data_IF_924976402770
#
_entry.id   IF_924976402770
#
_cell.length_a   1.000
_cell.length_b   1.000
_cell.length_c   1.000
_cell.angle_alpha   90.00
_cell.angle_beta   90.00
_cell.angle_gamma   90.00
#
_symmetry.space_group_name_H-M   'P 1'
#
loop_
_entity.id
_entity.type
_entity.pdbx_description
1 polymer ?
#
# COMPACT_ATOMS: atom_id res chain seq x y z
N UNK A 1 14.54 13.93 19.75
CA UNK A 1 13.55 14.53 18.30
C UNK A 1 15.12 15.27 18.01
N UNK A 2 15.61 16.32 18.70
CA UNK A 2 17.13 17.02 17.71
C UNK A 2 17.62 16.76 18.15
N UNK A 3 17.77 15.39 18.87
CA UNK A 3 19.18 14.33 19.31
C UNK A 3 19.53 13.39 17.89
N UNK A 4 18.01 13.26 17.22
CA UNK A 4 18.34 12.24 16.12
C UNK A 4 18.80 13.46 14.75
N UNK A 5 20.02 12.93 14.28
CA UNK A 5 20.59 13.57 13.34
C UNK A 5 19.88 13.75 11.21
N UNK A 6 19.55 12.51 11.52
CA UNK A 6 18.73 12.00 10.20
C UNK A 6 17.01 11.69 10.44
N UNK A 7 16.12 12.37 9.65
CA UNK A 7 14.50 11.97 10.18
C UNK A 7 13.65 12.22 8.72
N UNK A 8 13.39 11.09 8.62
CA UNK A 8 12.56 10.80 7.45
C UNK A 8 11.95 10.38 7.48
N UNK A 9 10.50 11.30 6.40
CA UNK A 9 9.19 11.64 6.86
C UNK A 9 8.24 11.48 5.17
N UNK A 10 7.95 10.44 5.49
CA UNK A 10 7.42 9.68 4.13
C UNK A 10 5.95 9.67 3.87
N UNK A 11 5.50 10.53 2.74
CA UNK A 11 3.95 10.84 2.60
C UNK A 11 3.66 10.53 1.12
N UNK A 12 2.85 10.89 0.88
CA UNK A 12 1.94 10.67 -0.37
C UNK A 12 0.34 9.82 -0.69
N UNK A 13 0.10 9.88 -1.49
CA UNK A 13 -0.90 8.78 -1.79
C UNK A 13 -0.60 7.29 -1.99
N UNK A 14 0.37 6.58 -2.73
CA UNK A 14 0.50 5.00 -2.65
C UNK A 14 2.07 5.19 -2.53
N UNK A 15 1.76 3.90 -2.28
CA UNK A 15 3.72 3.22 -1.60
C UNK A 15 4.21 3.59 -0.40
N UNK A 16 3.80 4.99 0.25
CA UNK A 16 4.44 5.16 1.15
C UNK A 16 5.42 4.06 2.12
N UNK A 17 4.08 2.96 2.11
CA UNK A 17 4.84 1.43 3.24
C UNK A 17 6.31 0.94 2.41
N UNK A 18 5.67 0.74 1.17
CA UNK A 18 6.93 0.45 0.65
C UNK A 18 8.25 1.28 0.50
N UNK A 19 7.93 2.42 0.11
CA UNK A 19 9.46 3.86 0.21
C UNK A 19 9.98 3.85 1.39
N UNK A 20 9.04 3.51 2.68
CA UNK A 20 9.30 3.68 3.98
C UNK A 20 10.35 2.71 4.30
N UNK A 21 10.21 1.29 3.77
CA UNK A 21 10.70 0.27 4.00
C UNK A 21 12.05 -0.06 3.15
N UNK A 22 11.85 0.79 1.93
CA UNK A 22 13.46 0.32 1.32
C UNK A 22 14.14 1.52 1.86
N UNK A 23 13.85 2.58 1.87
CA UNK A 23 14.63 3.73 2.23
C UNK A 23 15.65 2.87 3.61
N UNK A 24 14.76 2.55 4.99
CA UNK A 24 15.18 1.96 6.05
C UNK A 24 16.17 0.72 5.53
N UNK A 25 15.63 0.20 5.22
CA UNK A 25 16.15 -1.35 4.52
C UNK A 25 18.01 -0.76 4.07
N UNK A 26 17.81 -0.15 2.90
CA UNK A 26 19.05 0.95 2.38
C UNK A 26 20.20 1.20 3.04
N UNK A 27 19.42 2.12 4.03
CA UNK A 27 20.05 2.79 4.83
C UNK A 27 20.91 1.97 5.97
N UNK A 28 20.12 0.41 6.26
CA UNK A 28 20.58 -0.11 7.01
C UNK A 28 21.94 -1.14 6.26
N UNK A 29 21.64 -1.12 5.28
CA UNK A 29 22.58 -2.60 4.46
C UNK A 29 23.87 -1.05 4.25
N UNK A 30 23.63 0.00 4.02
CA UNK A 30 24.85 0.68 4.37
C UNK A 30 25.30 1.15 5.55
N UNK A 31 25.48 0.14 6.58
CA UNK A 31 25.91 0.59 7.82
C UNK A 31 25.37 1.57 8.89
N UNK A 32 24.16 2.66 8.56
CA UNK A 32 23.68 2.82 9.61
C UNK A 32 22.66 2.59 10.85
N UNK A 33 22.56 3.05 11.70
CA UNK A 33 21.46 2.58 12.52
C UNK A 33 20.52 3.20 11.95
N UNK A 34 19.27 2.72 11.90
CA UNK A 34 18.05 2.99 11.27
C UNK A 34 17.12 2.37 11.85
N UNK A 35 15.96 3.16 12.59
CA UNK A 35 14.57 2.82 12.94
C UNK A 35 14.08 3.45 11.84
N UNK A 36 12.64 2.24 12.32
CA UNK A 36 11.54 2.97 11.04
C UNK A 36 9.94 2.69 11.82
N UNK A 37 9.30 3.11 11.40
CA UNK A 37 7.82 3.20 11.07
C UNK A 37 6.86 3.50 10.48
N UNK A 38 5.70 2.02 10.34
CA UNK A 38 5.09 2.29 8.64
C UNK A 38 3.75 2.01 9.72
N UNK A 39 2.44 2.47 8.64
CA UNK A 39 1.28 2.08 8.90
C UNK A 39 0.73 1.44 8.04
N UNK A 40 1.27 0.39 7.13
CA UNK A 40 0.40 -0.09 6.39
C UNK A 40 -0.51 -1.31 7.13
N UNK A 41 -0.64 -1.99 5.87
CA UNK A 41 -1.44 -3.76 6.70
C UNK A 41 -1.76 -3.59 7.92
N UNK A 42 -0.44 -4.07 8.45
CA UNK A 42 -0.52 -4.13 10.03
C UNK A 42 0.88 -2.88 10.37
N UNK A 43 0.92 -2.33 11.21
CA UNK A 43 1.46 -0.88 11.64
C UNK A 43 2.58 -1.20 12.36
N UNK A 44 3.77 -1.20 11.98
CA UNK A 44 5.15 -2.06 12.60
C UNK A 44 6.20 -0.80 13.41
N UNK A 45 7.25 -1.72 13.42
CA UNK A 45 8.26 -0.85 14.37
C UNK A 45 9.51 -1.78 13.58
N UNK A 46 10.13 -1.22 13.17
CA UNK A 46 11.84 -1.55 12.93
C UNK A 46 12.73 -1.42 13.58
N UNK A 47 13.84 -1.78 14.35
CA UNK A 47 14.53 -1.44 14.94
C UNK A 47 15.78 -1.43 14.36
N UNK A 48 16.65 -1.04 14.68
CA UNK A 48 18.48 -0.70 14.62
C UNK A 48 18.78 -2.39 13.71
N UNK A 49 18.55 -3.43 14.76
CA UNK A 49 18.79 -5.01 14.21
C UNK A 49 18.09 -5.24 12.72
N UNK A 50 16.92 -4.38 12.29
CA UNK A 50 15.88 -4.65 11.32
C UNK A 50 14.64 -5.62 11.39
N UNK A 51 14.48 -6.19 13.57
CA UNK A 51 13.78 -6.76 13.56
C UNK A 51 12.46 -5.88 13.57
N UNK A 52 11.52 -6.48 13.29
CA UNK A 52 10.11 -6.13 12.92
C UNK A 52 8.73 -6.19 14.07
N UNK A 53 8.23 -5.27 14.81
CA UNK A 53 7.33 -5.19 15.39
C UNK A 53 6.24 -4.58 15.43
N UNK A 54 5.28 -5.41 15.77
CA UNK A 54 3.88 -4.66 15.36
C UNK A 54 3.61 -3.83 16.36
N UNK A 55 2.78 -2.52 15.67
CA UNK A 55 2.43 -1.40 17.07
C UNK A 55 1.17 -2.25 17.43
N UNK A 56 1.22 -2.70 18.78
CA UNK A 56 -0.46 -2.61 19.33
C UNK A 56 -1.04 -0.99 19.49
N UNK A 57 -2.42 -1.41 19.62
CA UNK A 57 -3.20 -0.19 19.34
C UNK A 57 -4.65 -0.72 20.18
N UNK A 58 -4.93 -0.36 21.07
CA UNK A 58 -5.63 -0.27 21.82
C UNK A 58 -7.20 0.71 21.46
N UNK A 59 -6.87 1.18 19.95
CA UNK A 59 -8.13 2.20 19.97
C UNK A 59 -7.83 2.60 17.92
N UNK A 60 -8.23 3.09 17.23
CA UNK A 60 -8.12 3.75 16.17
C UNK A 60 -6.88 3.96 16.01
N UNK A 61 -6.64 4.15 14.45
CA UNK A 61 -4.91 4.74 14.16
C UNK A 61 -5.21 6.39 14.79
N UNK A 62 -3.95 6.86 15.48
CA UNK A 62 -4.27 8.25 15.48
C UNK A 62 -2.55 8.95 15.38
N UNK A 63 -2.60 9.81 15.16
CA UNK A 63 -1.16 10.31 15.26
C UNK A 63 -0.53 10.66 16.09
N UNK A 64 -1.29 10.62 17.45
CA UNK A 64 -0.03 10.81 18.27
C UNK A 64 0.49 9.39 18.81
N UNK A 65 -0.01 8.35 18.19
CA UNK A 65 0.57 6.88 18.39
C UNK A 65 2.33 7.21 18.01
N UNK A 66 2.53 7.99 16.92
CA UNK A 66 3.95 8.53 16.53
C UNK A 66 4.88 8.91 17.10
N UNK A 67 3.97 9.83 18.35
CA UNK A 67 4.71 10.69 19.60
C UNK A 67 5.45 9.15 20.54
N UNK A 68 4.76 8.12 20.60
CA UNK A 68 4.81 7.22 21.89
C UNK A 68 6.15 6.26 20.92
N UNK A 69 6.03 5.71 19.59
CA UNK A 69 7.00 5.14 19.12
C UNK A 69 8.12 5.71 19.24
N UNK A 70 8.01 7.06 18.27
CA UNK A 70 9.38 7.82 18.58
C UNK A 70 10.11 8.38 19.71
N UNK A 71 9.44 8.37 21.18
CA UNK A 71 10.68 8.48 22.32
C UNK A 71 10.71 6.73 22.53
N UNK A 72 10.27 5.30 22.07
CA UNK A 72 10.81 4.41 22.18
C UNK A 72 12.05 4.24 21.09
N UNK A 73 11.95 4.37 19.95
CA UNK A 73 13.20 4.18 18.89
C UNK A 73 14.41 5.40 19.21
N UNK A 74 13.87 6.57 19.58
CA UNK A 74 15.12 7.64 20.49
C UNK A 74 15.98 7.00 20.89
N UNK A 75 15.32 5.99 22.07
CA UNK A 75 16.43 5.43 23.17
C UNK A 75 17.39 4.50 22.77
N UNK A 76 17.28 3.94 21.08
CA UNK A 76 18.27 3.03 20.72
C UNK A 76 19.41 4.03 19.80
N UNK A 77 19.48 5.48 20.33
CA UNK A 77 20.67 6.23 19.66
C UNK A 77 20.88 5.90 17.89
N UNK A 78 19.37 5.94 17.18
CA UNK A 78 19.82 5.80 16.24
C UNK A 78 20.10 6.81 14.91
N UNK A 79 20.67 7.08 14.00
CA UNK A 79 21.49 7.76 13.29
C UNK A 79 20.24 8.33 12.20
N UNK A 80 19.74 7.36 12.09
CA UNK A 80 18.41 7.90 11.36
C UNK A 80 17.28 7.28 11.47
N UNK A 81 16.23 7.81 11.26
CA UNK A 81 14.50 7.42 11.47
C UNK A 81 13.54 7.54 10.61
N UNK A 82 12.89 6.63 10.01
CA UNK A 82 11.87 6.57 8.84
C UNK A 82 10.56 6.49 9.36
N UNK A 83 9.75 7.81 9.15
CA UNK A 83 8.50 7.57 9.90
C UNK A 83 7.36 7.89 8.89
N UNK A 84 6.74 6.94 8.58
CA UNK A 84 5.47 7.22 7.45
C UNK A 84 4.58 8.33 7.79
N UNK A 85 4.22 8.52 7.50
CA UNK A 85 2.71 10.03 7.48
C UNK A 85 2.08 9.30 7.34
N UNK A 86 0.78 9.41 8.53
CA UNK A 86 -0.58 8.91 8.85
C UNK A 86 -1.71 9.95 9.01
N UNK A 87 -1.59 11.04 8.28
CA UNK A 87 -2.70 12.11 8.27
C UNK A 87 -3.10 12.06 7.15
N UNK A 88 -4.15 12.45 7.22
CA UNK A 88 -5.36 12.49 5.74
C UNK A 88 -5.53 14.58 5.93
N UNK A 89 -5.86 14.44 6.65
CA UNK A 89 -6.27 15.77 6.98
C UNK A 89 -5.27 16.93 6.69
N UNK A 90 -5.34 18.22 6.09
CA UNK A 90 -3.90 19.06 5.74
C UNK A 90 -3.81 19.71 6.47
N UNK A 91 -4.58 20.01 7.71
CA UNK A 91 -3.87 20.52 8.77
C UNK A 91 -2.93 19.60 9.45
N UNK A 92 -3.12 18.29 9.75
CA UNK A 92 -2.34 17.11 10.29
C UNK A 92 -1.18 16.93 9.67
N UNK A 93 -1.45 17.16 8.18
CA UNK A 93 0.28 17.27 7.35
C UNK A 93 0.78 18.11 7.86
N UNK A 94 0.72 19.47 7.98
CA UNK A 94 1.28 20.37 8.80
C UNK A 94 1.78 20.29 10.01
N UNK A 95 0.79 19.93 11.13
CA UNK A 95 1.08 19.67 12.59
C UNK A 95 2.24 18.40 12.58
N UNK A 96 1.67 17.25 12.18
CA UNK A 96 3.06 16.32 11.59
C UNK A 96 4.81 16.58 11.43
N UNK A 97 4.74 17.60 10.63
CA UNK A 97 6.10 17.67 10.14
C UNK A 97 6.29 19.01 11.04
N UNK A 98 5.79 19.97 11.11
CA UNK A 98 6.29 21.20 11.99
C UNK A 98 6.48 20.70 13.75
N UNK A 99 5.52 19.78 13.98
CA UNK A 99 5.62 19.97 16.05
C UNK A 99 5.83 18.33 15.92
N UNK A 100 5.60 17.76 15.59
CA UNK A 100 5.99 15.99 15.35
C UNK A 100 7.70 15.41 15.29
N UNK A 101 7.30 15.41 13.77
CA UNK A 101 8.42 14.41 12.96
C UNK A 101 9.56 15.86 13.11
N UNK A 102 9.53 17.04 12.40
CA UNK A 102 10.53 18.07 11.89
C UNK A 102 11.62 17.14 10.83
N UNK A 103 11.28 16.45 9.78
CA UNK A 103 12.23 16.05 9.29
C UNK A 103 13.46 16.82 8.26
N UNK A 104 14.06 16.24 8.35
CA UNK A 104 15.40 16.28 7.62
C UNK A 104 15.31 16.39 6.48
N UNK A 105 14.80 15.27 5.59
CA UNK A 105 14.11 14.59 4.78
C UNK A 105 12.91 14.72 4.66
N UNK A 106 12.20 14.81 3.70
CA UNK A 106 10.60 14.59 3.72
C UNK A 106 11.02 14.02 2.08
N UNK A 107 9.95 13.04 2.05
CA UNK A 107 9.43 12.17 1.12
C UNK A 107 7.88 12.35 0.53
N UNK A 108 7.88 12.66 -0.52
CA UNK A 108 6.34 12.45 -1.14
C UNK A 108 6.59 11.50 -2.39
N UNK A 109 5.88 10.24 -2.09
CA UNK A 109 5.88 9.43 -3.23
C UNK A 109 5.10 9.58 -4.56
N UNK A 110 3.82 10.31 -4.49
CA UNK A 110 2.84 10.42 -5.96
C UNK A 110 1.42 11.66 -5.11
N UNK A 111 0.89 12.10 -5.84
CA UNK A 111 -0.28 12.93 -5.75
C UNK A 111 -1.32 12.28 -6.30
N UNK A 112 -2.17 11.17 -6.03
CA UNK A 112 -3.27 10.67 -6.84
C UNK A 112 -4.27 10.98 -6.08
N UNK A 113 -5.12 11.37 -7.00
CA UNK A 113 -6.47 11.22 -6.47
C UNK A 113 -7.14 10.15 -5.49
N UNK A 114 -6.93 10.52 -4.29
CA UNK A 114 -7.47 9.83 -3.11
C UNK A 114 -7.87 10.43 -2.21
N UNK A 115 -9.36 9.93 -1.32
CA UNK A 115 -9.16 10.68 0.22
C UNK A 115 -9.94 12.32 0.00
N UNK A 116 -10.41 12.37 -1.27
CA UNK A 116 -10.95 13.60 -2.08
C UNK A 116 -11.68 14.55 -0.84
N UNK A 117 -12.46 13.74 -0.42
CA UNK A 117 -13.58 14.07 1.06
C UNK A 117 -13.07 14.70 1.84
N UNK A 118 -11.57 14.77 1.94
CA UNK A 118 -10.58 15.16 3.74
C UNK A 118 -9.79 16.05 2.68
N UNK A 119 -8.95 15.56 1.79
CA UNK A 119 -7.89 16.06 1.14
C UNK A 119 -8.48 17.00 -0.20
N UNK A 120 -9.29 17.19 -0.41
CA UNK A 120 -10.23 18.27 -1.36
C UNK A 120 -10.14 17.53 -2.37
N UNK A 121 -11.18 18.53 -3.73
CA UNK A 121 -12.00 17.37 -4.35
C UNK A 121 -11.18 16.95 -5.69
N UNK A 122 -9.59 17.59 -5.88
CA UNK A 122 -9.43 17.29 -6.96
C UNK A 122 -7.27 16.86 -6.67
N UNK A 123 -6.85 15.87 -7.59
CA UNK A 123 -5.62 15.62 -7.31
C UNK A 123 -4.65 16.79 -6.71
N UNK A 124 -4.81 18.33 -7.56
CA UNK A 124 -3.78 19.24 -7.36
C UNK A 124 -4.70 19.76 -5.50
N UNK A 125 -5.76 19.61 -4.99
CA UNK A 125 -5.79 19.60 -3.78
C UNK A 125 -5.31 18.61 -2.85
N UNK A 126 -5.16 17.22 -3.21
CA UNK A 126 -4.48 16.34 -2.82
C UNK A 126 -3.16 16.92 -3.04
N UNK A 127 -2.26 17.04 -3.47
CA UNK A 127 -0.87 17.75 -3.90
C UNK A 127 -0.62 18.38 -2.79
N UNK A 128 -1.26 19.56 -2.53
CA UNK A 128 -1.69 20.53 -1.69
C UNK A 128 -1.50 20.35 -0.54
N UNK A 129 -2.45 19.32 0.28
CA UNK A 129 -2.63 18.69 1.78
C UNK A 129 -1.37 18.08 2.03
N UNK A 130 -0.64 17.06 0.61
CA UNK A 130 0.71 16.35 1.05
C UNK A 130 1.63 17.32 0.92
N UNK A 131 1.57 18.64 0.30
CA UNK A 131 2.85 19.77 0.70
C UNK A 131 2.74 20.03 2.03
N UNK A 132 1.54 19.75 2.73
CA UNK A 132 1.54 20.31 4.29
C UNK A 132 2.93 19.69 4.86
N UNK A 133 3.12 18.58 4.39
CA UNK A 133 4.65 17.68 5.59
C UNK A 133 5.99 17.90 4.68
N UNK A 134 6.29 19.34 3.64
CA UNK A 134 7.37 19.49 3.45
C UNK A 134 8.71 19.92 4.60
N UNK A 135 9.68 19.20 4.47
CA UNK A 135 10.36 19.60 5.43
C UNK A 135 10.63 21.13 5.48
N UNK A 136 11.06 22.03 6.55
CA UNK A 136 11.54 23.73 6.63
C UNK A 136 13.32 23.91 6.68
N UNK A 137 13.37 24.10 5.56
CA UNK A 137 15.10 24.21 5.64
C UNK A 137 15.89 22.72 5.14
N UNK A 138 15.00 21.70 5.13
CA UNK A 138 15.53 20.26 4.75
C UNK A 138 15.63 19.85 3.32
N UNK A 139 15.33 18.88 3.22
CA UNK A 139 15.48 18.16 1.53
C UNK A 139 14.13 17.57 1.46
N UNK A 140 13.36 17.77 0.20
CA UNK A 140 11.77 17.26 -0.57
C UNK A 140 12.42 16.22 -1.59
N UNK A 141 12.60 14.77 -1.26
CA UNK A 141 12.31 14.28 -2.74
C UNK A 141 10.84 13.52 -3.04
N UNK A 142 10.65 13.52 -4.49
CA UNK A 142 9.45 13.26 -4.83
C UNK A 142 9.38 12.41 -6.16
N UNK A 143 8.63 11.48 -6.72
CA UNK A 143 8.66 10.53 -7.37
C UNK A 143 7.26 11.43 -8.39
N UNK A 144 6.89 12.89 -7.74
CA UNK A 144 5.19 13.30 -8.39
C UNK A 144 5.71 14.01 -9.50
N UNK A 145 5.16 13.78 -10.87
CA UNK A 145 5.24 14.22 -11.70
C UNK A 145 4.22 15.31 -11.82
N UNK A 146 3.19 15.13 -11.80
CA UNK A 146 1.70 15.89 -12.46
C UNK A 146 1.55 17.21 -11.85
N UNK A 147 1.98 17.18 -10.90
CA UNK A 147 1.91 18.68 -9.09
C UNK A 147 2.87 18.99 -9.17
N UNK A 148 4.21 19.16 -9.60
CA UNK A 148 5.62 19.54 -8.91
C UNK A 148 5.60 20.80 -8.67
N UNK A 149 4.67 21.62 -9.78
CA UNK A 149 4.63 22.99 -9.43
C UNK A 149 3.95 23.41 -7.84
N UNK A 150 3.23 22.20 -7.05
CA UNK A 150 2.89 22.71 -6.05
C UNK A 150 3.99 22.37 -5.08
N UNK A 151 4.87 21.28 -5.04
CA UNK A 151 5.89 20.95 -4.18
C UNK A 151 7.38 21.90 -4.03
N UNK A 152 7.68 22.55 -5.39
CA UNK A 152 8.11 23.71 -5.76
C UNK A 152 8.37 24.96 -5.46
N UNK A 153 6.85 25.20 -5.24
CA UNK A 153 6.52 26.50 -4.22
C UNK A 153 6.42 26.26 -3.05
N UNK A 154 6.24 24.68 -2.30
CA UNK A 154 6.15 24.91 -0.81
C UNK A 154 7.69 24.74 -0.56
N UNK A 155 8.73 23.84 -1.02
CA UNK A 155 9.74 23.98 -1.49
C UNK A 155 10.87 25.20 -1.02
N UNK A 156 10.13 26.00 -2.00
CA UNK A 156 10.95 27.56 -1.66
C UNK A 156 10.50 28.17 -0.43
N UNK A 157 8.94 28.10 -0.47
CA UNK A 157 8.64 28.88 0.38
C UNK A 157 9.11 28.46 2.20
N UNK A 158 9.18 27.39 2.38
CA UNK A 158 9.91 26.43 3.60
C UNK A 158 11.03 26.73 3.36
N UNK A 159 12.21 27.60 2.31
CA UNK A 159 13.46 27.04 2.01
C UNK A 159 14.06 25.61 1.78
N UNK A 160 13.50 24.78 1.72
CA UNK A 160 14.20 23.28 1.27
C UNK A 160 14.63 23.13 -0.48
N UNK A 161 15.48 22.26 -0.23
CA UNK A 161 15.75 22.16 -1.86
C UNK A 161 14.57 20.83 -2.25
N UNK A 162 14.41 21.14 -3.60
CA UNK A 162 13.30 20.11 -4.10
C UNK A 162 14.34 19.09 -4.88
N UNK A 163 13.93 17.78 -4.62
CA UNK A 163 15.09 16.53 -5.66
C UNK A 163 13.83 15.83 -5.98
N UNK A 164 13.45 15.99 -7.43
CA UNK A 164 12.33 15.69 -8.29
C UNK A 164 13.14 14.18 -8.86
N UNK A 165 12.50 13.11 -8.79
CA UNK A 165 12.88 11.60 -9.47
C UNK A 165 12.25 11.84 -10.76
N UNK A 166 12.90 11.92 -11.69
CA UNK A 166 12.17 11.75 -13.57
C UNK A 166 12.51 10.53 -13.63
N UNK A 167 11.48 10.35 -15.18
CA UNK A 167 11.32 9.28 -15.76
C UNK A 167 12.96 8.95 -15.89
N UNK A 168 13.75 9.54 -16.53
CA UNK A 168 15.70 8.92 -16.36
C UNK A 168 16.45 8.23 -15.20
N UNK A 169 15.87 8.99 -13.95
CA UNK A 169 16.22 8.42 -13.03
C UNK A 169 15.60 6.92 -12.62
N UNK A 170 14.34 7.08 -13.07
CA UNK A 170 13.10 5.88 -13.01
C UNK A 170 14.00 4.57 -13.53
N UNK A 171 14.26 5.08 -14.79
CA UNK A 171 15.06 3.83 -16.02
C UNK A 171 16.35 3.34 -15.52
N UNK A 172 16.97 4.18 -14.71
CA UNK A 172 18.15 3.63 -14.05
C UNK A 172 17.28 2.31 -12.95
N UNK A 173 16.62 2.23 -12.80
CA UNK A 173 16.46 0.68 -12.11
C UNK A 173 16.19 -0.35 -13.11
N UNK A 174 17.25 -1.14 -13.55
CA UNK A 174 16.71 -2.09 -14.39
C UNK A 174 15.59 -3.27 -14.01
N UNK A 175 15.14 -3.92 -14.71
CA UNK A 175 14.11 -5.04 -14.67
C UNK A 175 15.03 -6.47 -14.20
N UNK A 176 16.75 -6.33 -14.29
CA UNK A 176 16.93 -7.32 -13.56
C UNK A 176 17.65 -6.85 -11.95
N UNK A 177 17.59 -5.40 -11.50
CA UNK A 177 17.42 -5.20 -10.25
C UNK A 177 16.25 -5.31 -9.50
N UNK A 178 14.89 -5.33 -10.41
CA UNK A 178 13.78 -5.75 -9.47
C UNK A 178 13.39 -7.15 -9.56
N UNK A 179 14.37 -7.68 -10.54
CA UNK A 179 14.35 -9.27 -10.30
C UNK A 179 14.77 -10.31 -9.00
N UNK A 180 15.38 -9.30 -8.39
CA UNK A 180 16.10 -9.65 -7.20
C UNK A 180 15.42 -9.54 -6.16
N UNK A 181 14.22 -8.84 -6.45
CA UNK A 181 13.20 -8.47 -4.95
C UNK A 181 12.69 -9.85 -4.93
N UNK A 182 12.38 -9.91 -3.44
CA UNK A 182 11.14 -10.89 -3.07
C UNK A 182 9.67 -11.09 -3.42
N UNK A 183 9.56 -9.97 -4.16
CA UNK A 183 8.06 -9.21 -4.17
C UNK A 183 8.29 -8.51 -5.22
N UNK A 184 7.04 -8.26 -5.97
CA UNK A 184 6.94 -7.62 -7.78
C UNK A 184 7.17 -5.93 -6.55
N UNK A 185 7.85 -5.27 -6.48
CA UNK A 185 7.89 -3.81 -6.44
C UNK A 185 8.27 -2.94 -7.46
N UNK A 186 7.96 -1.50 -7.54
CA UNK A 186 7.81 -0.35 -8.47
C UNK A 186 9.37 0.37 -8.70
N UNK A 187 9.44 0.44 -10.05
CA UNK A 187 10.44 1.07 -9.94
C UNK A 187 10.76 2.33 -9.59
N UNK A 188 9.89 3.11 -10.17
CA UNK A 188 9.76 4.54 -8.60
C UNK A 188 10.01 4.75 -7.55
N UNK A 189 9.04 3.40 -6.99
CA UNK A 189 9.71 3.33 -5.64
C UNK A 189 11.06 2.61 -5.22
N UNK A 190 11.45 2.22 -6.24
CA UNK A 190 13.18 1.81 -5.68
C UNK A 190 13.80 3.05 -6.34
N UNK A 191 13.85 3.43 -7.14
CA UNK A 191 14.44 4.77 -7.70
C UNK A 191 14.54 6.14 -6.81
N UNK A 192 13.54 6.30 -5.98
CA UNK A 192 12.90 7.17 -5.04
C UNK A 192 13.70 7.15 -3.90
N UNK A 193 13.70 5.83 -3.40
CA UNK A 193 14.12 5.42 -1.81
C UNK A 193 15.93 5.33 -1.98
N UNK A 194 16.57 4.71 -3.53
CA UNK A 194 17.77 5.44 -3.95
C UNK A 194 18.80 6.17 -3.67
N UNK A 195 17.80 7.52 -4.02
CA UNK A 195 17.96 8.79 -3.81
C UNK A 195 17.99 9.13 -2.63
N UNK A 196 17.66 9.06 -1.54
CA UNK A 196 17.30 9.03 -0.57
C UNK A 196 18.14 8.89 0.17
N UNK A 197 19.19 6.70 0.03
CA UNK A 197 19.85 6.92 0.44
C UNK A 197 21.37 7.03 0.21
N UNK A 198 21.48 7.41 -1.22
CA UNK A 198 22.93 8.52 -1.97
C UNK A 198 22.98 9.42 -1.36
N UNK A 199 21.92 9.84 -1.42
CA UNK A 199 21.58 11.36 -0.20
C UNK A 199 22.77 11.57 0.68
N UNK A 200 22.57 10.52 1.70
CA UNK A 200 22.75 9.78 3.14
C UNK A 200 24.49 9.23 2.88
N UNK A 201 25.10 9.31 2.17
CA UNK A 201 26.03 8.62 1.61
C UNK A 201 26.21 6.60 1.82
N UNK A 202 24.95 6.60 1.57
CA UNK A 202 24.77 4.90 1.41
C UNK A 202 25.45 4.64 -0.23
N UNK A 203 26.35 3.41 -0.72
CA UNK A 203 26.39 3.20 -1.61
C UNK A 203 25.40 2.40 -2.56
N UNK A 204 24.90 2.87 -3.86
CA UNK A 204 23.57 2.52 -4.75
C UNK A 204 23.67 0.56 -4.65
N UNK A 205 24.95 0.00 -4.84
CA UNK A 205 24.63 -1.44 -4.63
C UNK A 205 24.35 -2.20 -3.58
N UNK A 206 24.90 -1.61 -2.02
CA UNK A 206 24.59 -1.89 -0.64
C UNK A 206 23.02 -1.77 -0.36
N UNK A 207 22.60 -0.35 -0.58
CA UNK A 207 21.21 -0.15 -0.97
C UNK A 207 20.22 -1.00 -1.58
N UNK A 208 20.72 -1.46 -2.92
CA UNK A 208 19.53 -2.28 -3.36
C UNK A 208 19.62 -3.41 -3.05
N UNK A 209 21.16 -4.26 -2.47
CA UNK A 209 21.03 -5.34 -2.10
C UNK A 209 20.08 -5.21 -0.53
N UNK A 210 20.30 -3.75 -0.11
CA UNK A 210 19.20 -4.41 1.02
C UNK A 210 17.88 -4.38 0.82
N UNK A 211 17.37 -3.29 -0.13
CA UNK A 211 16.05 -3.70 -0.30
C UNK A 211 15.52 -4.70 -1.23
N UNK A 212 16.15 -5.60 -1.56
CA UNK A 212 16.05 -6.77 -2.70
C UNK A 212 15.70 -7.83 -1.32
N UNK A 213 16.59 -7.58 0.28
CA UNK A 213 16.45 -8.65 1.07
C UNK A 213 15.13 -8.62 1.86
N UNK A 214 14.43 -7.65 1.59
CA UNK A 214 13.14 -7.52 2.65
C UNK A 214 11.88 -8.50 2.40
N UNK A 215 11.63 -8.49 3.33
CA UNK A 215 10.20 -9.50 3.28
C UNK A 215 9.05 -8.97 2.39
N UNK A 216 8.22 -9.27 1.81
CA UNK A 216 7.19 -9.10 1.61
C UNK A 216 5.92 -7.99 2.60
N UNK A 217 5.47 -7.18 2.61
CA UNK A 217 4.89 -6.42 3.77
C UNK A 217 3.34 -7.78 3.73
N UNK A 218 3.19 -7.99 5.38
CA UNK A 218 1.76 -8.97 5.61
C UNK A 218 0.45 -8.15 4.58
N UNK A 219 0.11 -9.32 3.44
CA UNK A 219 -0.80 -8.60 2.55
C UNK A 219 -0.48 -8.27 1.11
N UNK A 220 0.66 -8.01 0.72
CA UNK A 220 1.49 -7.98 0.10
C UNK A 220 1.13 -8.93 -1.52
N UNK A 221 0.53 -8.28 -2.58
CA UNK A 221 -0.26 -9.05 -3.66
C UNK A 221 0.75 -10.96 -3.87
N UNK A 222 0.09 -11.50 -4.04
CA UNK A 222 0.30 -12.86 -3.89
C UNK A 222 -0.60 -13.77 -4.57
N UNK A 223 -0.17 -14.61 -5.31
CA UNK A 223 -0.95 -15.92 -6.24
C UNK A 223 -0.53 -17.15 -5.20
N UNK A 224 -1.86 -17.55 -4.58
CA UNK A 224 -1.47 -19.14 -3.92
C UNK A 224 -2.66 -19.62 -4.98
N UNK A 225 -1.84 -21.02 -4.84
CA UNK A 225 -2.61 -21.90 -5.84
C UNK A 225 -2.81 -23.51 -5.09
N UNK A 226 -3.61 -23.80 -4.91
CA UNK A 226 -4.02 -24.70 -4.10
C UNK A 226 -5.19 -26.07 -4.56
N UNK A 227 -4.79 -26.96 -4.39
CA UNK A 227 -6.22 -28.29 -4.51
C UNK A 227 -6.59 -28.30 -3.06
N UNK A 228 -7.90 -27.75 -3.29
CA UNK A 228 -9.12 -27.89 -1.85
C UNK A 228 -9.94 -29.42 -2.06
N UNK A 229 -10.62 -30.34 -1.76
CA UNK A 229 -11.56 -31.48 -2.42
C UNK A 229 -11.29 -31.28 -3.77
N UNK A 230 -10.03 -31.79 -4.31
CA UNK A 230 -10.50 -32.39 -6.13
C UNK A 230 -10.44 -30.78 -6.92
N UNK A 231 -10.71 -29.62 -6.08
CA UNK A 231 -10.45 -28.53 -6.55
C UNK A 231 -9.62 -27.78 -7.36
N UNK A 232 -9.43 -27.06 -7.77
CA UNK A 232 -8.21 -26.77 -8.21
C UNK A 232 -8.63 -24.94 -8.07
N UNK A 233 -7.54 -24.41 -7.16
CA UNK A 233 -8.02 -22.99 -6.89
C UNK A 233 -6.84 -22.10 -6.60
N UNK A 234 -7.14 -21.42 -7.58
CA UNK A 234 -6.09 -20.03 -7.76
C UNK A 234 -6.68 -18.95 -6.61
N UNK A 235 -6.35 -18.62 -5.49
CA UNK A 235 -6.26 -17.39 -5.09
C UNK A 235 -5.57 -16.51 -4.96
N UNK A 236 -5.61 -15.11 -5.22
CA UNK A 236 -5.10 -13.81 -5.26
C UNK A 236 -5.30 -13.03 -4.32
N UNK A 237 -4.33 -12.65 -3.30
CA UNK A 237 -4.76 -11.81 -2.51
C UNK A 237 -3.94 -10.22 -2.66
N UNK A 238 -5.41 -9.81 -3.16
CA UNK A 238 -5.18 -7.98 -3.47
C UNK A 238 -6.17 -7.50 -2.97
N UNK A 239 -6.24 -8.00 -1.34
CA UNK A 239 -6.63 -7.34 -0.45
C UNK A 239 -5.97 -5.71 -0.22
N UNK A 240 -4.51 -5.46 -0.68
CA UNK A 240 -4.17 -4.18 0.01
C UNK A 240 -4.57 -3.62 -1.87
N UNK A 241 -4.90 -2.98 -2.23
CA UNK A 241 -5.10 -2.86 -3.77
C UNK A 241 -6.71 -2.61 -3.53
N UNK A 242 -6.62 -1.15 -3.07
CA UNK A 242 -8.08 -0.46 -2.57
C UNK A 242 -8.44 0.71 -3.57
N UNK A 243 -8.26 1.27 -4.69
CA UNK A 243 -8.72 2.10 -5.91
C UNK A 243 -8.61 1.17 -6.80
N UNK A 244 -9.87 1.55 -8.00
CA UNK A 244 -10.25 1.51 -9.38
C UNK A 244 -9.39 1.25 -9.84
N UNK A 245 -8.28 1.88 -10.37
CA UNK A 245 -7.30 1.48 -11.26
C UNK A 245 -6.59 0.18 -11.14
N UNK A 246 -5.95 0.21 -9.44
CA UNK A 246 -5.28 -0.92 -9.14
C UNK A 246 -5.87 -2.17 -9.29
N UNK A 247 -7.28 -1.94 -8.75
CA UNK A 247 -8.14 -3.43 -8.77
C UNK A 247 -8.11 -3.89 -10.46
N UNK A 248 -8.44 -3.05 -11.18
CA UNK A 248 -8.85 -3.42 -12.52
C UNK A 248 -7.63 -4.15 -13.35
N UNK A 249 -6.65 -3.73 -13.05
CA UNK A 249 -5.27 -4.01 -13.50
C UNK A 249 -4.88 -5.78 -12.86
N UNK A 250 -5.37 -5.39 -11.44
CA UNK A 250 -5.05 -7.12 -11.07
C UNK A 250 -6.09 -8.08 -11.55
N UNK A 251 -7.31 -7.67 -11.52
CA UNK A 251 -8.44 -8.38 -11.94
C UNK A 251 -8.06 -8.44 -13.54
N UNK A 252 -7.51 -7.83 -14.31
CA UNK A 252 -7.35 -7.95 -16.38
C UNK A 252 -6.20 -9.18 -16.06
N UNK A 253 -5.44 -8.64 -15.82
CA UNK A 253 -3.95 -9.65 -15.43
C UNK A 253 -4.51 -11.24 -15.26
N UNK A 254 -5.20 -11.58 -14.04
CA UNK A 254 -6.00 -12.86 -13.80
C UNK A 254 -6.44 -13.30 -14.59
N UNK A 255 -7.51 -12.69 -15.41
CA UNK A 255 -8.48 -12.97 -16.03
C UNK A 255 -7.84 -13.39 -17.24
N UNK A 256 -6.93 -12.45 -17.55
CA UNK A 256 -6.04 -12.91 -19.23
C UNK A 256 -5.07 -14.10 -18.98
N UNK A 257 -4.83 -14.39 -17.78
CA UNK A 257 -3.92 -15.79 -17.30
C UNK A 257 -4.92 -17.03 -16.96
N UNK A 258 -6.14 -16.86 -16.18
CA UNK A 258 -7.17 -17.97 -16.27
C UNK A 258 -8.33 -17.60 -16.64
N UNK A 259 -8.38 -18.73 -17.83
CA UNK A 259 -9.82 -18.51 -18.60
C UNK A 259 -10.78 -19.45 -18.67
N UNK A 260 -11.90 -18.88 -18.94
CA UNK A 260 -13.52 -19.81 -18.88
C UNK A 260 -13.49 -21.12 -19.70
N UNK A 261 -12.45 -20.79 -20.92
CA UNK A 261 -11.83 -21.90 -21.57
C UNK A 261 -10.83 -22.98 -21.23
N UNK A 262 -10.32 -22.52 -20.43
CA UNK A 262 -9.51 -23.47 -19.30
C UNK A 262 -9.78 -24.36 -18.09
N UNK A 263 -11.63 -23.47 -18.12
CA UNK A 263 -12.34 -24.42 -17.78
C UNK A 263 -12.81 -23.61 -15.89
N UNK A 264 -12.00 -22.49 -15.89
CA UNK A 264 -11.94 -21.50 -14.36
C UNK A 264 -12.98 -20.89 -14.63
N UNK A 265 -13.90 -20.91 -13.47
CA UNK A 265 -14.79 -19.51 -13.20
C UNK A 265 -14.03 -18.38 -12.27
N UNK A 266 -14.22 -17.37 -13.04
CA UNK A 266 -13.60 -16.08 -12.27
C UNK A 266 -14.32 -15.49 -10.83
N UNK A 267 -13.77 -15.82 -9.79
CA UNK A 267 -14.97 -14.75 -8.97
C UNK A 267 -13.48 -14.01 -8.07
N UNK A 268 -14.71 -12.40 -8.08
CA UNK A 268 -14.15 -11.03 -7.36
C UNK A 268 -14.63 -11.32 -5.97
N UNK A 269 -13.80 -11.06 -4.60
CA UNK A 269 -14.36 -10.80 -3.43
C UNK A 269 -13.85 -9.67 -3.14
N UNK A 270 -14.76 -8.54 -2.97
CA UNK A 270 -15.03 -6.98 -2.59
C UNK A 270 -15.39 -7.20 -1.03
N UNK A 271 -14.00 -6.44 -0.32
CA UNK A 271 -13.97 -6.37 1.01
C UNK A 271 -14.75 -4.62 1.45
N UNK A 272 -15.86 -4.72 1.52
CA UNK A 272 -16.07 -2.98 2.12
C UNK A 272 -16.00 -2.44 3.08
N UNK A 273 -16.17 -1.29 3.95
CA UNK A 273 -15.79 -0.61 5.05
C UNK A 273 -16.30 1.05 5.14
N UNK A 274 -17.62 0.42 5.93
CA UNK A 274 -18.54 1.37 6.54
C UNK A 274 -17.81 2.47 6.66
N UNK A 275 -16.84 2.99 7.09
CA UNK A 275 -15.75 3.92 7.77
C UNK A 275 -15.00 4.58 6.35
N UNK A 276 -15.39 4.03 5.20
CA UNK A 276 -15.13 4.33 3.55
C UNK A 276 -15.76 3.87 2.42
N UNK A 277 -16.55 4.60 2.69
CA UNK A 277 -17.79 4.39 1.77
C UNK A 277 -17.70 4.63 0.12
N UNK A 278 -17.25 5.39 0.44
CA UNK A 278 -17.23 6.33 -1.44
C UNK A 278 -15.57 5.05 -2.23
N UNK A 279 -15.07 4.06 -1.36
CA UNK A 279 -14.51 3.33 -2.26
C UNK A 279 -14.69 2.30 -2.27
N UNK A 280 -15.85 1.79 -1.98
CA UNK A 280 -17.12 0.81 -2.10
C UNK A 280 -17.80 1.22 -3.60
N UNK A 281 -18.34 2.27 -3.43
CA UNK A 281 -19.32 2.78 -4.90
C UNK A 281 -17.95 2.73 -5.77
N UNK A 282 -16.82 3.30 -5.69
CA UNK A 282 -15.77 3.51 -6.86
C UNK A 282 -15.04 2.39 -7.23
N UNK A 283 -15.16 1.46 -6.72
CA UNK A 283 -14.92 -0.23 -7.13
C UNK A 283 -16.24 -0.21 -7.75
N UNK A 284 -17.63 -0.70 -7.01
CA UNK A 284 -18.08 -1.10 -8.24
C UNK A 284 -18.26 -0.51 -9.63
N UNK A 285 -18.27 0.78 -9.82
CA UNK A 285 -18.33 1.80 -11.06
C UNK A 285 -17.22 0.92 -11.88
N UNK A 286 -15.75 0.68 -11.18
CA UNK A 286 -14.98 -0.44 -12.01
C UNK A 286 -14.91 -1.82 -12.41
N UNK A 287 -16.07 -2.26 -11.27
CA UNK A 287 -16.18 -4.10 -11.66
C UNK A 287 -17.54 -3.83 -12.84
N UNK A 288 -18.12 -2.88 -13.02
CA UNK A 288 -18.82 -3.36 -14.36
C UNK A 288 -18.39 -3.14 -15.35
N UNK A 289 -16.82 -2.63 -15.42
CA UNK A 289 -16.06 -2.37 -16.66
C UNK A 289 -15.07 -3.65 -16.88
N UNK A 290 -14.95 -4.73 -15.72
CA UNK A 290 -13.99 -5.44 -15.49
C UNK A 290 -14.41 -6.95 -16.87
N UNK A 291 -13.47 -7.58 -16.92
CA UNK A 291 -13.54 -9.00 -17.68
C UNK A 291 -14.62 -9.68 -17.34
N UNK A 292 -15.10 -10.67 -17.94
CA UNK A 292 -15.94 -11.52 -17.78
C UNK A 292 -15.87 -11.75 -16.41
N UNK A 293 -17.12 -11.60 -15.19
CA UNK A 293 -16.82 -11.65 -13.47
C UNK A 293 -17.75 -12.75 -13.44
N UNK A 294 -18.07 -13.86 -13.19
CA UNK A 294 -18.68 -14.77 -12.88
C UNK A 294 -19.69 -14.82 -11.47
N UNK A 295 -19.14 -14.41 -11.01
CA UNK A 295 -19.47 -14.00 -9.44
C UNK A 295 -18.82 -12.90 -8.39
N UNK A 296 -19.71 -12.11 -7.64
CA UNK A 296 -18.86 -11.47 -6.79
C UNK A 296 -19.56 -11.50 -5.56
N UNK A 297 -18.38 -11.78 -4.59
CA UNK A 297 -18.92 -11.76 -3.18
C UNK A 297 -18.18 -11.01 -2.48
N UNK A 298 -19.57 -9.78 -2.28
CA UNK A 298 -19.05 -8.88 -1.22
C UNK A 298 -19.28 -8.92 0.33
N UNK A 299 -17.83 -8.42 1.10
CA UNK A 299 -17.86 -9.29 2.49
C UNK A 299 -17.55 -7.65 3.23
N UNK A 300 -16.82 -7.89 4.75
CA UNK A 300 -17.13 -6.61 5.61
C UNK A 300 -18.42 -5.96 5.98
N UNK A 301 -18.37 -4.35 5.72
CA UNK A 301 -19.40 -3.52 6.05
C UNK A 301 -19.77 -2.48 5.19
N UNK A 302 -21.14 -2.02 5.48
CA UNK A 302 -21.31 -1.31 4.50
C UNK A 302 -21.32 -1.68 2.98
N UNK A 303 -21.71 -3.06 2.58
CA UNK A 303 -21.96 -3.61 1.35
C UNK A 303 -23.03 -2.88 0.72
N UNK A 304 -24.07 -2.46 1.40
CA UNK A 304 -25.31 -1.35 0.49
C UNK A 304 -24.96 -0.83 -0.81
N UNK A 305 -23.58 -0.13 -0.46
CA UNK A 305 -23.13 0.76 -1.15
C UNK A 305 -22.25 0.12 -2.42
N UNK A 306 -21.73 -0.81 -2.62
CA UNK A 306 -21.16 -1.70 -3.62
C UNK A 306 -22.51 -1.89 -4.46
N UNK A 307 -23.19 -2.77 -3.63
CA UNK A 307 -24.32 -3.47 -3.89
C UNK A 307 -25.68 -2.10 -4.84
N UNK A 308 -25.29 -1.17 -4.60
CA UNK A 308 -26.64 -0.32 -5.18
C UNK A 308 -25.60 0.42 -6.29
N UNK A 309 -24.58 0.74 -6.65
CA UNK A 309 -23.86 1.21 -7.36
C UNK A 309 -23.66 -0.18 -8.42
N UNK A 310 -23.26 -1.02 -8.12
CA UNK A 310 -23.00 -2.35 -8.70
C UNK A 310 -24.63 -2.95 -9.66
N UNK A 311 -25.40 -2.52 -8.90
CA UNK A 311 -27.15 -3.11 -9.91
C UNK A 311 -27.19 -1.77 -10.98
N UNK A 312 -26.86 -0.23 -10.04
CA UNK A 312 -27.23 0.73 -10.97
C UNK A 312 -26.25 0.54 -12.66
N UNK A 313 -25.42 -0.16 -12.68
CA UNK A 313 -24.23 -0.36 -13.34
C UNK A 313 -24.17 -1.32 -14.09
N UNK A 314 -25.21 -2.26 -14.47
CA UNK A 314 -25.84 -3.54 -15.05
C UNK A 314 -25.34 -4.89 -14.47
N UNK A 315 -24.58 -4.88 -13.28
CA UNK A 315 -24.02 -6.19 -12.61
C UNK A 315 -25.42 -7.01 -11.93
N UNK A 316 -26.12 -8.04 -12.59
CA UNK A 316 -27.02 -8.61 -12.28
C UNK A 316 -27.04 -9.27 -10.99
N UNK A 317 -28.16 -9.01 -10.11
CA UNK A 317 -28.14 -9.60 -8.98
C UNK A 317 -27.60 -10.88 -8.68
N UNK A 318 -28.08 -12.02 -9.26
CA UNK A 318 -27.91 -13.02 -9.39
C UNK A 318 -26.34 -13.61 -9.85
N UNK A 319 -25.74 -12.65 -9.82
CA UNK A 319 -24.19 -12.36 -9.84
C UNK A 319 -23.41 -12.33 -8.45
N UNK A 320 -24.03 -11.60 -7.73
CA UNK A 320 -23.87 -10.82 -6.42
C UNK A 320 -24.33 -11.73 -5.12
N UNK A 321 -22.97 -12.24 -4.51
CA UNK A 321 -23.31 -12.71 -3.12
C UNK A 321 -23.05 -11.91 -1.97
N UNK A 322 -23.83 -11.36 -0.85
CA UNK A 322 -23.41 -10.12 -0.13
C UNK A 322 -23.75 -11.10 1.06
N UNK A 323 -22.28 -11.47 1.91
CA UNK A 323 -21.72 -12.42 3.07
C UNK A 323 -21.27 -10.87 4.42
N UNK A 324 -22.34 -10.08 4.08
CA UNK A 324 -22.07 -8.46 5.19
C UNK A 324 -22.17 -9.49 6.55
N UNK A 325 -21.00 -9.19 7.82
CA UNK A 325 -20.90 -9.89 9.06
C UNK A 325 -20.70 -10.99 8.86
N UNK A 326 -20.89 -11.77 7.88
CA UNK A 326 -20.76 -13.46 7.52
C UNK A 326 -19.41 -13.89 8.30
N UNK A 327 -18.97 -14.96 9.02
CA UNK A 327 -17.63 -15.31 9.73
C UNK A 327 -16.93 -15.91 8.50
N UNK A 328 -15.33 -15.70 8.53
CA UNK A 328 -14.63 -16.06 7.46
C UNK A 328 -14.50 -17.48 7.06
N UNK A 329 -15.32 -18.32 7.45
CA UNK A 329 -16.06 -20.12 7.17
C UNK A 329 -16.90 -19.88 6.39
N UNK A 330 -18.29 -18.96 6.74
CA UNK A 330 -19.18 -19.10 5.80
C UNK A 330 -19.20 -18.16 4.67
N UNK A 331 -18.00 -17.43 4.41
CA UNK A 331 -17.66 -16.74 3.00
C UNK A 331 -16.94 -17.87 2.40
N UNK A 332 -15.70 -18.43 3.21
CA UNK A 332 -14.72 -19.78 2.20
C UNK A 332 -16.22 -20.91 1.77
N UNK A 333 -17.06 -21.19 2.55
CA UNK A 333 -17.71 -21.98 2.10
C UNK A 333 -18.50 -21.50 0.62
N UNK A 334 -18.78 -20.47 0.74
CA UNK A 334 -19.93 -19.79 -0.39
C UNK A 334 -18.58 -19.53 -1.78
N UNK A 335 -17.73 -18.95 -1.37
CA UNK A 335 -16.45 -19.37 -2.34
C UNK A 335 -16.60 -20.36 -3.27
N UNK A 336 -16.76 -21.73 -1.90
CA UNK A 336 -16.17 -23.01 -2.98
C UNK A 336 -17.37 -23.22 -3.11
N UNK A 337 -19.20 -22.86 -3.07
CA UNK A 337 -20.18 -23.28 -3.36
C UNK A 337 -19.76 -22.80 -5.12
N UNK A 338 -18.93 -21.73 -5.15
CA UNK A 338 -19.26 -20.89 -6.64
C UNK A 338 -18.42 -21.45 -7.82
N UNK A 339 -17.27 -21.99 -6.78
CA UNK A 339 -15.66 -22.14 -7.66
C UNK A 339 -16.15 -23.35 -8.42
N UNK A 340 -16.81 -24.21 -8.21
CA UNK A 340 -16.95 -25.45 -9.56
C UNK A 340 -15.37 -26.44 -9.29
N UNK A 341 -15.29 -26.56 -10.56
CA UNK A 341 -13.95 -27.44 -10.51
C UNK A 341 -12.67 -26.58 -10.77
N UNK A 342 -12.57 -25.97 -11.37
CA UNK A 342 -11.53 -24.82 -11.25
C UNK A 342 -12.06 -22.99 -11.03
N UNK A 343 -11.18 -22.37 -10.11
CA UNK A 343 -11.72 -20.92 -9.99
C UNK A 343 -10.43 -20.17 -9.72
N UNK A 344 -10.92 -19.06 -10.46
CA UNK A 344 -9.80 -18.02 -9.99
C UNK A 344 -10.57 -16.83 -9.09
N UNK A 345 -9.71 -16.74 -7.80
CA UNK A 345 -10.31 -15.93 -6.65
C UNK A 345 -9.86 -14.82 -6.28
N UNK A 346 -10.16 -13.72 -6.89
CA UNK A 346 -9.27 -12.20 -6.75
C UNK A 346 -9.90 -11.77 -5.48
N UNK A 347 -9.50 -11.38 -4.49
CA UNK A 347 -9.47 -10.69 -3.13
C UNK A 347 -9.36 -9.15 -3.12
N UNK A 348 -10.48 -8.42 -2.96
CA UNK A 348 -9.71 -6.87 -3.48
C UNK A 348 -10.01 -5.50 -2.40
N UNK A 349 -10.28 -4.48 -2.83
CA UNK A 349 -10.76 -3.54 -1.96
C UNK A 349 -9.95 -3.25 -0.42
N UNK A 350 -10.15 -3.93 0.79
CA UNK A 350 -9.68 -4.07 1.83
C UNK A 350 -9.29 -5.49 2.52
N UNK A 351 -8.01 -5.02 3.22
CA UNK A 351 -7.42 -5.97 3.72
C UNK A 351 -7.92 -6.46 5.30
N UNK A 352 -8.30 -5.32 5.87
CA UNK A 352 -8.59 -5.34 7.35
C UNK A 352 -10.39 -6.65 7.45
N UNK A 353 -10.23 -6.89 8.97
CA UNK A 353 -11.75 -8.02 8.76
C UNK A 353 -11.10 -9.11 7.96
N UNK A 354 -12.82 -9.27 7.29
CA UNK A 354 -12.62 -10.62 6.41
C UNK A 354 -11.07 -10.61 5.35
N UNK A 355 -10.90 -9.96 5.00
CA UNK A 355 -9.67 -9.95 4.16
C UNK A 355 -8.64 -10.59 4.49
N UNK A 356 -8.39 -10.30 5.42
CA UNK A 356 -6.78 -10.53 6.47
C UNK A 356 -7.11 -12.32 6.98
N UNK A 357 -8.50 -12.16 6.82
CA UNK A 357 -8.62 -14.00 7.50
C UNK A 357 -8.99 -14.74 6.38
N UNK A 358 -8.72 -14.18 5.33
CA UNK A 358 -9.36 -14.99 4.19
C UNK A 358 -7.80 -15.02 3.61
N UNK A 359 -7.31 -13.86 3.26
CA UNK A 359 -5.48 -14.23 2.78
C UNK A 359 -4.82 -15.10 4.00
N UNK A 360 -4.69 -15.23 4.98
CA UNK A 360 -4.65 -16.54 5.97
C UNK A 360 -5.06 -17.44 5.70
N UNK A 361 -6.57 -17.80 5.75
CA UNK A 361 -6.59 -19.15 5.12
C UNK A 361 -6.44 -19.86 4.01
N UNK A 362 -6.15 -19.17 2.39
CA UNK A 362 -5.34 -19.13 1.61
C UNK A 362 -4.18 -19.56 1.36
N UNK A 363 -3.29 -18.81 2.29
CA UNK A 363 -2.08 -18.99 2.10
C UNK A 363 -1.41 -19.79 3.01
N UNK A 364 -2.15 -20.16 4.32
CA UNK A 364 -1.64 -21.49 4.95
C UNK A 364 -2.23 -22.24 3.93
N UNK A 365 -2.64 -22.76 2.88
CA UNK A 365 -3.00 -23.97 2.21
C UNK A 365 -2.18 -23.67 0.86
N UNK A 366 -1.83 -23.01 0.56
CA UNK A 366 -1.13 -22.91 -0.98
C UNK A 366 0.00 -23.76 -0.47
N UNK A 367 -0.05 -24.72 -2.23
CA UNK A 367 1.28 -25.48 -2.37
C UNK A 367 2.06 -24.13 -2.52
N UNK A 368 1.81 -23.71 -3.56
CA UNK A 368 2.45 -22.20 -4.10
C UNK A 368 2.55 -21.14 -3.96
N UNK A 369 3.25 -20.26 -3.47
CA UNK A 369 3.06 -18.84 -3.23
C UNK A 369 4.05 -17.82 -4.52
N UNK A 370 3.52 -17.53 -5.44
CA UNK A 370 4.08 -16.51 -6.37
C UNK A 370 3.87 -15.02 -6.08
N UNK A 371 4.43 -14.45 -6.21
CA UNK A 371 4.18 -12.69 -6.45
C UNK A 371 3.75 -12.89 -8.25
N UNK A 372 2.44 -11.68 -7.82
CA UNK A 372 1.51 -11.75 -8.75
C UNK A 372 2.35 -11.28 -10.56
#
# INVERSE_FOLDING_TARGET
LASIPVRIHVNGTRGKTSVARLIAAGLRAGGLRVCAKTSGTLASVTDVQGNEFPVFRLSQPNIIEQMRVMRRVAKQQPEAVVFECMALQPRFQALTETHMIRSTHGVITNARRDHLDVMGPTGRHVAIALAGSTPIRGKLYTAEQRHLDVFEATAKDRGSELIAIDDAEVATVSEDDLQNFRYREHAENVALSLKVCEALGVEREAALAGMAALEPEPGATQVCKLTFHGRELIFVNAFAANDPESTRRIWERIAAKYTPEDGYKRIAIVNCRADRPQRSSEIAVAAAEWSETHHFVVIGSGTILFLREALKRGIPPERITVEEGATSREVIESILELSGKRAAIVGMANIKGGGNELARYFGNRAETLEPL
#
